data_IF_239363526946
#
_entry.id   IF_239363526946
#
_cell.length_a   1.000
_cell.length_b   1.000
_cell.length_c   1.000
_cell.angle_alpha   90.00
_cell.angle_beta   90.00
_cell.angle_gamma   90.00
#
_symmetry.space_group_name_H-M   'P 1'
#
loop_
_entity.id
_entity.type
_entity.pdbx_description
1 polymer ?
#
# COMPACT_ATOMS: atom_id res chain seq x y z
N UNK A 1 16.08 -19.02 0.21
CA UNK A 1 14.55 -18.85 0.32
C UNK A 1 14.60 -17.41 0.98
N UNK A 2 13.97 -16.16 0.86
CA UNK A 2 13.99 -15.18 1.49
C UNK A 2 13.26 -15.24 2.30
N UNK A 3 13.26 -15.31 3.31
CA UNK A 3 12.97 -15.77 4.92
C UNK A 3 12.29 -13.78 4.86
N UNK A 4 10.86 -13.77 4.25
CA UNK A 4 9.89 -12.68 4.81
C UNK A 4 9.13 -12.10 5.47
N UNK A 5 9.41 -11.39 6.96
CA UNK A 5 9.40 -10.67 7.54
C UNK A 5 7.98 -10.30 7.89
N UNK A 6 6.52 -10.87 8.21
CA UNK A 6 5.27 -9.73 7.85
C UNK A 6 5.00 -8.98 8.97
N UNK A 7 4.50 -7.71 9.23
CA UNK A 7 3.94 -7.09 9.71
C UNK A 7 2.53 -6.72 9.87
N UNK A 8 1.68 -6.25 10.89
CA UNK A 8 0.31 -6.57 11.07
C UNK A 8 0.14 -4.25 11.26
N UNK A 9 -0.37 -4.04 10.51
CA UNK A 9 0.19 -2.39 10.99
C UNK A 9 -1.80 -2.29 10.43
N UNK A 10 -2.03 -0.65 11.38
CA UNK A 10 -2.95 -0.04 11.01
C UNK A 10 -2.80 0.61 9.76
N UNK A 11 -4.14 0.76 8.75
CA UNK A 11 -3.58 1.84 7.84
C UNK A 11 -2.75 3.28 7.49
N UNK A 12 -2.83 3.85 8.84
CA UNK A 12 -1.91 4.92 9.14
C UNK A 12 -0.63 4.74 9.10
N UNK A 13 -0.03 3.66 10.06
CA UNK A 13 1.19 2.86 10.13
C UNK A 13 1.40 2.56 8.59
N UNK A 14 0.70 1.81 8.39
CA UNK A 14 0.93 1.37 6.78
C UNK A 14 1.33 2.04 5.83
N UNK A 15 0.89 3.47 5.59
CA UNK A 15 1.35 4.00 4.50
C UNK A 15 2.76 5.11 5.00
N UNK A 16 2.97 5.16 6.27
CA UNK A 16 4.23 5.60 6.86
C UNK A 16 5.26 4.83 6.26
N UNK A 17 4.97 3.13 6.23
CA UNK A 17 5.94 2.18 6.57
C UNK A 17 6.22 2.19 4.52
N UNK A 18 4.76 2.52 3.35
CA UNK A 18 5.73 2.77 2.18
C UNK A 18 6.26 3.98 2.31
N UNK A 19 5.95 5.25 3.02
CA UNK A 19 7.12 6.24 3.05
C UNK A 19 8.50 6.07 3.47
N UNK A 20 8.42 5.11 4.77
CA UNK A 20 9.76 5.10 5.03
C UNK A 20 10.48 4.16 4.00
N UNK A 21 9.96 2.79 3.71
CA UNK A 21 10.60 2.05 2.41
C UNK A 21 10.53 2.02 1.35
N UNK A 22 9.43 3.23 0.50
CA UNK A 22 9.97 3.60 -0.78
C UNK A 22 11.36 4.20 -1.13
N UNK A 23 11.77 5.09 0.06
CA UNK A 23 13.26 6.01 -0.12
C UNK A 23 14.13 4.93 -0.82
N UNK A 24 14.12 3.76 -0.27
CA UNK A 24 15.20 2.82 -0.69
C UNK A 24 15.25 1.87 -2.35
N UNK A 25 13.58 1.99 -2.79
CA UNK A 25 13.21 1.66 -4.17
C UNK A 25 14.24 2.61 -4.94
N UNK A 26 13.93 2.13 -6.25
CA UNK A 26 14.77 2.43 -7.50
C UNK A 26 13.31 3.06 -8.41
N UNK A 27 13.58 4.50 -8.94
CA UNK A 27 12.23 4.75 -9.72
C UNK A 27 11.42 4.01 -10.49
N UNK A 28 11.95 3.14 -11.25
CA UNK A 28 11.47 2.14 -11.94
C UNK A 28 10.70 1.07 -11.48
N UNK A 29 11.07 0.63 -10.39
CA UNK A 29 10.51 -0.55 -9.32
C UNK A 29 9.23 0.22 -8.71
N UNK A 30 9.37 1.56 -8.16
CA UNK A 30 7.64 2.02 -7.55
C UNK A 30 6.34 1.47 -8.40
N UNK A 31 6.31 1.89 -9.30
CA UNK A 31 5.05 1.02 -9.75
C UNK A 31 5.37 -0.09 -9.58
N UNK A 32 5.79 -1.29 -9.94
CA UNK A 32 5.68 -2.48 -9.77
C UNK A 32 5.37 -3.09 -8.23
N UNK A 33 6.32 -2.63 -7.53
CA UNK A 33 6.29 -2.54 -6.23
C UNK A 33 5.08 -2.89 -5.72
N UNK A 34 4.32 -1.38 -5.83
CA UNK A 34 3.27 -0.98 -5.44
C UNK A 34 1.82 -1.65 -5.51
N UNK A 35 1.80 -2.00 -7.25
CA UNK A 35 1.00 -3.09 -7.63
C UNK A 35 0.67 -4.27 -7.00
N UNK A 36 2.20 -4.76 -6.90
CA UNK A 36 2.07 -5.74 -5.57
C UNK A 36 1.86 -6.04 -4.47
N UNK A 37 2.32 -4.91 -3.96
CA UNK A 37 1.76 -4.60 -2.67
C UNK A 37 -0.26 -4.26 -2.20
N UNK A 38 -0.89 -3.19 -4.03
CA UNK A 38 -1.99 -3.63 -4.17
C UNK A 38 -2.36 -4.90 -3.92
N UNK A 39 -2.31 -5.94 -4.53
CA UNK A 39 -2.50 -7.11 -4.81
C UNK A 39 -2.82 -8.12 -3.22
N UNK A 40 -2.05 -7.73 -2.34
CA UNK A 40 -1.70 -8.03 -1.25
C UNK A 40 -3.10 -7.30 -0.23
N UNK A 41 -3.08 -6.07 -0.28
CA UNK A 41 -3.75 -5.10 0.78
C UNK A 41 -5.14 -5.06 0.19
N UNK A 42 -5.50 -4.87 -1.07
CA UNK A 42 -7.03 -5.30 -1.88
C UNK A 42 -7.75 -6.20 -1.05
N UNK A 43 -7.12 -7.48 -0.98
CA UNK A 43 -7.54 -8.74 -1.11
C UNK A 43 -7.93 -9.23 0.47
N UNK A 44 -7.10 -8.27 1.63
CA UNK A 44 -7.57 -8.08 2.54
C UNK A 44 -8.47 -6.85 3.34
N UNK A 45 -8.39 -5.91 2.73
CA UNK A 45 -9.41 -4.66 2.91
C UNK A 45 -10.77 -5.44 1.95
N UNK A 46 -11.09 -6.14 1.28
CA UNK A 46 -12.37 -6.62 0.78
C UNK A 46 -13.07 -7.55 2.25
N UNK A 47 -12.46 -7.57 3.27
CA UNK A 47 -12.35 -8.40 4.55
C UNK A 47 -13.26 -7.73 5.70
N UNK A 48 -13.56 -6.37 5.19
CA UNK A 48 -13.94 -5.15 6.18
C UNK A 48 -15.08 -5.09 5.44
N UNK A 49 -16.21 -4.60 6.19
CA UNK A 49 -17.34 -4.17 5.29
C UNK A 49 -17.54 -2.82 4.91
N UNK A 50 -18.16 -2.26 3.84
CA UNK A 50 -18.23 -1.37 3.37
C UNK A 50 -19.24 0.42 4.32
N UNK A 51 -20.05 -0.31 5.31
CA UNK A 51 -20.14 0.00 6.19
C UNK A 51 -19.84 0.93 7.16
N UNK A 52 -19.24 0.15 8.44
CA UNK A 52 -18.10 1.12 9.33
C UNK A 52 -17.35 1.70 8.96
N UNK A 53 -16.68 1.20 7.60
CA UNK A 53 -15.19 1.39 7.59
C UNK A 53 -14.81 2.00 6.19
N UNK A 54 -16.22 2.69 5.65
CA UNK A 54 -16.15 2.77 4.08
C UNK A 54 -15.37 3.86 3.38
N UNK A 55 -15.05 4.45 4.72
CA UNK A 55 -13.88 6.13 3.99
C UNK A 55 -12.42 5.64 3.96
N UNK A 56 -11.77 4.81 5.16
CA UNK A 56 -10.79 4.40 5.02
C UNK A 56 -10.28 3.80 4.18
N UNK A 57 -11.10 2.66 3.51
CA UNK A 57 -10.85 1.27 2.89
C UNK A 57 -11.13 2.08 1.79
N UNK A 58 -12.24 3.16 0.98
CA UNK A 58 -12.04 3.38 -0.26
C UNK A 58 -10.78 4.40 -0.51
N UNK A 59 -10.19 5.09 -0.04
CA UNK A 59 -9.15 6.15 0.00
C UNK A 59 -8.18 5.32 -0.26
N UNK A 60 -7.85 4.41 0.72
CA UNK A 60 -6.74 2.95 0.21
C UNK A 60 -6.85 2.41 -0.62
N UNK A 61 -8.08 1.84 -1.28
CA UNK A 61 -8.27 1.17 -2.56
C UNK A 61 -7.79 2.15 -3.35
N UNK A 62 -8.35 3.67 -3.50
CA UNK A 62 -7.92 4.33 -4.40
C UNK A 62 -6.86 4.47 -4.23
N UNK A 63 -5.91 4.99 -3.67
CA UNK A 63 -4.61 5.04 -3.49
C UNK A 63 -3.85 3.92 -4.76
N UNK A 64 -4.48 2.46 -4.63
CA UNK A 64 -3.63 1.41 -6.08
C UNK A 64 -4.41 1.52 -7.21
N UNK A 65 -5.47 2.05 -7.06
CA UNK A 65 -6.45 2.32 -8.73
C UNK A 65 -5.89 3.47 -9.04
N UNK A 66 -5.43 4.04 -8.72
CA UNK A 66 -4.67 5.66 -8.97
C UNK A 66 -3.01 5.16 -9.89
N UNK A 67 -2.11 4.12 -9.02
CA UNK A 67 -1.22 3.60 -9.36
C UNK A 67 -1.41 2.77 -10.52
N UNK A 68 -2.49 1.92 -10.63
CA UNK A 68 -2.95 1.24 -11.76
C UNK A 68 -3.24 1.86 -12.80
N UNK A 69 -3.78 2.37 -12.63
CA UNK A 69 -4.46 3.98 -13.68
C UNK A 69 -2.67 4.19 -14.84
N UNK A 70 -2.08 4.40 -13.31
CA UNK A 70 -0.38 5.61 -13.53
C UNK A 70 0.12 4.49 -14.54
N UNK A 71 0.19 3.00 -14.08
CA UNK A 71 1.52 1.96 -14.90
C UNK A 71 0.45 2.09 -16.41
N UNK A 72 -0.61 2.53 -16.79
CA UNK A 72 -1.43 2.31 -18.55
C UNK A 72 -0.72 3.65 -19.01
N UNK A 73 0.09 4.57 -18.38
CA UNK A 73 0.37 5.65 -19.15
C UNK A 73 1.99 5.31 -19.00
N UNK A 74 2.53 5.60 -20.34
CA UNK A 74 4.22 5.49 -20.75
C UNK A 74 5.05 6.67 -20.06
N UNK A 75 4.30 6.97 -18.83
CA UNK A 75 4.94 7.75 -18.23
C UNK A 75 5.71 7.76 -16.90
N UNK A 76 6.89 8.25 -16.85
CA UNK A 76 7.72 7.92 -15.66
C UNK A 76 7.30 8.41 -14.45
N UNK A 77 7.50 8.18 -13.05
CA UNK A 77 6.82 8.46 -11.88
C UNK A 77 8.27 8.76 -10.82
N UNK A 78 8.44 9.98 -10.55
CA UNK A 78 9.12 10.34 -9.56
C UNK A 78 9.44 9.76 -8.34
N UNK A 79 10.12 8.96 -7.56
CA UNK A 79 10.19 8.61 -6.27
C UNK A 79 9.08 10.32 -5.02
N UNK A 80 9.75 11.49 -5.89
CA UNK A 80 9.00 12.43 -5.22
C UNK A 80 7.61 12.57 -5.59
N UNK A 81 7.29 12.79 -6.58
CA UNK A 81 5.80 12.40 -6.52
C UNK A 81 4.97 10.96 -6.40
N UNK A 82 5.50 10.01 -6.25
CA UNK A 82 5.25 9.12 -5.76
C UNK A 82 4.87 9.12 -4.04
N UNK A 83 6.17 9.56 -3.25
CA UNK A 83 6.03 10.08 -1.56
C UNK A 83 4.70 11.21 -1.42
N UNK A 84 4.78 11.86 -2.48
CA UNK A 84 3.58 12.98 -2.59
C UNK A 84 2.39 12.45 -2.61
N UNK A 85 1.92 11.59 -3.22
CA UNK A 85 0.84 10.65 -3.69
C UNK A 85 0.33 10.16 -2.17
N UNK A 86 1.32 9.55 -1.67
CA UNK A 86 1.31 8.62 -0.58
C UNK A 86 1.03 9.21 0.84
N UNK A 87 1.60 10.54 1.00
CA UNK A 87 1.41 12.05 2.13
C UNK A 87 -0.40 11.83 1.81
N UNK A 88 -0.66 12.50 0.36
CA UNK A 88 -1.94 12.88 -0.02
C UNK A 88 -2.87 11.66 0.54
N UNK A 89 -3.16 10.51 0.47
CA UNK A 89 -3.56 9.39 0.52
C UNK A 89 -3.65 9.29 2.32
N UNK A 90 -1.92 9.53 2.90
CA UNK A 90 -2.44 9.21 3.91
C UNK A 90 -2.96 10.14 4.74
N UNK A 91 -3.09 11.51 4.34
CA UNK A 91 -3.83 12.73 4.50
C UNK A 91 -5.49 12.31 4.83
N UNK A 92 -5.90 11.97 3.63
CA UNK A 92 -7.42 11.77 3.44
C UNK A 92 -8.08 10.67 4.57
N UNK A 93 -7.20 9.60 5.33
CA UNK A 93 -7.47 9.19 6.41
C UNK A 93 -7.49 9.21 7.15
N UNK A 94 -6.95 10.10 7.93
CA UNK A 94 -6.38 10.95 9.01
C UNK A 94 -7.00 11.63 9.82
N UNK A 95 -8.40 12.57 9.80
CA UNK A 95 -9.30 13.47 10.36
C UNK A 95 -9.75 12.12 11.63
N UNK A 96 -9.38 12.34 12.40
CA UNK A 96 -10.37 12.17 14.11
C UNK A 96 -11.55 11.55 14.34
N UNK A 97 -11.67 11.24 15.16
CA UNK A 97 -10.97 9.60 16.21
C UNK A 97 -11.65 8.29 15.96
N UNK A 98 -11.91 8.71 14.50
CA UNK A 98 -12.19 6.87 14.22
C UNK A 98 -11.08 6.27 13.75
N UNK A 99 -10.25 5.97 14.47
CA UNK A 99 -9.32 4.83 13.84
C UNK A 99 -10.12 3.64 13.31
N UNK A 100 -10.16 3.48 12.12
CA UNK A 100 -11.09 2.51 11.09
C UNK A 100 -10.91 0.52 11.86
N UNK A 101 -9.23 0.91 13.00
CA UNK A 101 -9.07 -0.56 13.17
C UNK A 101 -8.72 -1.49 12.18
N UNK A 102 -8.84 -0.77 11.12
CA UNK A 102 -8.30 -1.43 9.67
C UNK A 102 -6.58 -1.92 9.84
N UNK A 103 -6.59 -2.95 9.92
CA UNK A 103 -5.35 -3.99 10.00
C UNK A 103 -5.10 -4.97 8.62
N UNK A 104 -3.47 -4.14 8.29
CA UNK A 104 -3.38 -5.04 6.74
C UNK A 104 -1.79 -5.81 7.46
N UNK A 105 -1.82 -6.79 6.82
CA UNK A 105 -0.48 -7.71 7.41
C UNK A 105 0.27 -7.40 5.65
N UNK A 106 1.66 -7.16 6.18
CA UNK A 106 2.14 -6.94 4.77
C UNK A 106 3.96 -7.07 4.68
N UNK A 107 4.58 -7.38 4.12
CA UNK A 107 5.97 -7.71 4.48
C UNK A 107 6.76 -6.32 4.93
N UNK A 108 7.61 -6.49 5.86
CA UNK A 108 8.02 -5.44 7.01
C UNK A 108 9.12 -4.70 6.09
N UNK A 109 10.20 -4.91 4.84
CA UNK A 109 10.71 -4.47 4.33
C UNK A 109 10.26 -3.81 3.00
N UNK A 110 9.14 -4.47 2.51
CA UNK A 110 8.45 -4.22 1.30
C UNK A 110 9.56 -4.13 0.08
N UNK A 111 10.72 -4.81 0.22
CA UNK A 111 11.65 -4.86 -0.91
C UNK A 111 11.51 -6.21 -1.93
N UNK A 112 11.90 -6.13 -2.72
CA UNK A 112 11.77 -8.03 -3.88
C UNK A 112 10.22 -8.05 -4.04
N UNK A 113 8.74 -7.33 -3.69
CA UNK A 113 7.81 -7.37 -3.92
C UNK A 113 7.57 -8.11 -5.15
N UNK A 114 8.25 -7.04 -6.38
CA UNK A 114 8.13 -7.34 -8.03
C UNK A 114 8.50 -8.95 -7.95
N UNK A 115 9.14 -9.51 -7.35
CA UNK A 115 9.75 -10.49 -7.59
C UNK A 115 8.49 -11.98 -6.94
N UNK A 116 7.89 -11.65 -6.22
CA UNK A 116 6.58 -12.50 -5.31
C UNK A 116 5.36 -12.86 -6.24
N UNK A 117 6.33 -14.42 -6.89
CA UNK A 117 5.38 -15.34 -7.75
C UNK A 117 3.97 -15.36 -7.13
N UNK A 118 4.12 -16.22 -6.35
CA UNK A 118 2.63 -16.11 -5.04
C UNK A 118 3.21 -15.96 -3.71
N UNK A 119 1.64 -15.23 -3.02
CA UNK A 119 1.48 -14.54 -1.77
C UNK A 119 0.92 -15.50 -0.95
N UNK A 120 1.47 -16.29 -0.32
CA UNK A 120 1.09 -16.78 1.18
C UNK A 120 1.45 -15.71 1.90
N UNK A 121 -0.24 -15.37 2.17
CA UNK A 121 0.04 -14.36 3.41
C UNK A 121 -0.04 -14.78 4.69
N UNK A 122 0.41 -14.93 5.80
CA UNK A 122 0.37 -15.76 7.00
C UNK A 122 -0.52 -15.54 7.53
N UNK A 123 -1.37 -16.45 8.09
CA UNK A 123 -2.50 -16.83 9.08
C UNK A 123 -3.02 -15.95 10.12
#
# INVERSE_FOLDING_TARGET
MIIMKWVKLELIEFFELILAKSKDWKSEQVVKNTIKLGEIVKTQLSKYQEGKYRSDRNETLGFFEAIEKFSLTDLPITLEHFQSLVKDYKIRILPYPHYSGITVQVPEGLTGLENLEQLEIPS
#
